data_IF_487970883675
#
_entry.id   IF_487970883675
#
_cell.length_a   1.000
_cell.length_b   1.000
_cell.length_c   1.000
_cell.angle_alpha   90.00
_cell.angle_beta   90.00
_cell.angle_gamma   90.00
#
_symmetry.space_group_name_H-M   'P 1'
#
loop_
_entity.id
_entity.type
_entity.pdbx_description
1 polymer ?
#
# COMPACT_ATOMS: atom_id res chain seq x y z
N UNK A 1 -3.96 15.12 15.06
CA UNK A 1 -4.70 14.51 14.07
C UNK A 1 -5.19 13.04 14.40
N UNK A 2 -6.64 13.34 14.46
CA UNK A 2 -7.41 12.40 15.20
C UNK A 2 -8.11 11.21 13.86
N UNK A 3 -8.12 11.23 12.82
CA UNK A 3 -8.24 10.24 11.57
C UNK A 3 -7.35 9.40 11.00
N UNK A 4 -7.46 8.13 10.91
CA UNK A 4 -6.66 7.22 10.53
C UNK A 4 -7.58 6.77 8.66
N UNK A 5 -6.66 7.16 7.98
CA UNK A 5 -6.84 6.91 6.67
C UNK A 5 -6.27 5.78 6.12
N UNK A 6 -7.25 4.86 5.62
CA UNK A 6 -6.71 3.56 5.27
C UNK A 6 -7.34 2.98 3.61
N UNK A 7 -6.19 3.18 2.62
CA UNK A 7 -6.11 2.32 1.43
C UNK A 7 -6.49 0.67 1.46
N UNK A 8 -7.78 0.39 0.59
CA UNK A 8 -8.19 -1.09 0.56
C UNK A 8 -8.41 -1.37 -0.55
N UNK A 9 -8.94 -3.06 -1.23
CA UNK A 9 -9.65 -3.35 -2.35
C UNK A 9 -11.35 -2.43 -2.35
N UNK A 10 -11.22 -2.06 -3.75
CA UNK A 10 -13.12 -1.72 -3.35
C UNK A 10 -13.78 -2.56 -2.91
N UNK A 11 -14.71 -2.66 -2.34
CA UNK A 11 -15.68 -3.60 -2.10
C UNK A 11 -15.31 -4.08 -0.36
N UNK A 12 -14.50 -3.98 0.09
CA UNK A 12 -13.63 -4.72 1.46
C UNK A 12 -13.48 -3.47 2.43
N UNK A 13 -13.87 -2.48 2.43
CA UNK A 13 -14.19 -1.17 2.86
C UNK A 13 -14.76 -1.61 4.39
N UNK A 14 -15.80 -2.19 4.33
CA UNK A 14 -16.65 -2.63 5.60
C UNK A 14 -15.88 -3.57 6.72
N UNK A 15 -14.77 -4.95 5.85
CA UNK A 15 -13.48 -5.76 6.22
C UNK A 15 -12.55 -5.05 7.12
N UNK A 16 -11.96 -3.70 6.61
CA UNK A 16 -11.21 -2.44 7.00
C UNK A 16 -11.83 -2.16 8.08
N UNK A 17 -12.94 -1.50 8.16
CA UNK A 17 -13.68 -0.93 9.54
C UNK A 17 -13.74 -1.92 10.64
N UNK A 18 -14.19 -2.92 10.52
CA UNK A 18 -14.38 -4.01 11.50
C UNK A 18 -13.41 -4.40 12.07
N UNK A 19 -12.04 -4.83 11.17
CA UNK A 19 -10.51 -4.90 11.60
C UNK A 19 -10.34 -3.67 12.47
N UNK A 20 -10.05 -2.67 11.74
CA UNK A 20 -9.67 -1.60 12.92
C UNK A 20 -9.95 -1.63 13.72
N UNK A 21 -11.85 -1.37 13.85
CA UNK A 21 -12.58 -1.24 15.12
C UNK A 21 -12.18 -2.28 16.34
N UNK A 22 -11.85 -3.40 15.76
CA UNK A 22 -11.22 -4.26 17.23
C UNK A 22 -10.21 -4.11 17.56
N UNK A 23 -9.04 -4.00 16.52
CA UNK A 23 -8.06 -3.44 17.03
C UNK A 23 -8.30 -2.10 17.71
N UNK A 24 -8.63 -1.03 17.43
CA UNK A 24 -8.98 0.20 18.68
C UNK A 24 -9.31 0.17 19.34
N UNK A 25 -10.72 -0.98 19.79
CA UNK A 25 -11.33 -1.65 21.32
C UNK A 25 -10.29 -1.75 21.84
N UNK A 26 -9.40 -3.36 21.27
CA UNK A 26 -8.30 -3.87 22.35
C UNK A 26 -7.00 -2.71 22.31
N UNK A 27 -6.87 -2.12 22.04
CA UNK A 27 -5.81 -0.49 22.34
C UNK A 27 -6.32 0.37 22.96
N UNK A 28 -7.62 0.55 23.40
CA UNK A 28 -8.40 0.99 24.20
C UNK A 28 -8.68 2.73 23.29
N UNK A 29 -8.98 2.79 22.30
CA UNK A 29 -9.00 4.14 21.32
C UNK A 29 -10.11 3.93 21.23
N UNK A 30 -10.96 5.08 21.58
CA UNK A 30 -11.90 5.17 21.65
C UNK A 30 -12.34 6.36 19.85
N UNK A 31 -13.38 5.65 19.27
CA UNK A 31 -13.74 6.33 18.02
C UNK A 31 -14.25 5.52 17.13
N UNK A 32 -14.99 5.66 15.74
CA UNK A 32 -15.95 4.86 14.75
C UNK A 32 -15.08 4.77 13.45
N UNK A 33 -15.16 3.86 13.03
CA UNK A 33 -15.01 3.48 11.24
C UNK A 33 -15.94 3.76 10.80
N UNK A 34 -15.70 4.67 9.58
CA UNK A 34 -16.62 4.82 8.41
C UNK A 34 -16.22 4.62 6.81
N UNK A 35 -16.85 4.35 6.08
CA UNK A 35 -16.73 3.80 4.94
C UNK A 35 -17.46 4.15 3.74
N UNK A 36 -17.46 3.87 2.43
CA UNK A 36 -18.82 4.04 1.68
C UNK A 36 -18.06 2.72 0.64
N UNK A 37 -18.99 1.85 0.41
CA UNK A 37 -18.84 0.62 -0.81
C UNK A 37 -17.79 1.14 -2.15
N UNK A 38 -17.23 0.36 -2.88
CA UNK A 38 -16.53 0.79 -4.05
C UNK A 38 -15.74 2.36 -4.16
N UNK A 39 -15.47 2.53 -2.86
CA UNK A 39 -14.68 3.93 -2.72
C UNK A 39 -12.88 3.47 -2.52
N UNK A 40 -12.90 2.45 -2.18
CA UNK A 40 -11.45 1.89 -1.85
C UNK A 40 -10.36 2.66 -0.74
N UNK A 41 -11.56 2.82 0.00
CA UNK A 41 -10.83 3.30 1.31
C UNK A 41 -11.52 3.26 2.43
N UNK A 42 -10.96 3.42 3.43
CA UNK A 42 -11.67 3.26 5.18
C UNK A 42 -11.27 4.77 5.85
N UNK A 43 -12.02 5.01 7.13
CA UNK A 43 -11.63 6.14 7.73
C UNK A 43 -12.05 5.55 9.34
N UNK A 44 -10.95 5.59 10.05
CA UNK A 44 -11.15 5.34 11.55
C UNK A 44 -11.00 6.81 12.13
N UNK A 45 -12.31 7.37 13.06
CA UNK A 45 -12.16 8.67 13.48
C UNK A 45 -12.20 8.50 15.19
N UNK A 46 -11.16 9.07 15.40
CA UNK A 46 -10.91 9.20 16.56
C UNK A 46 -11.46 10.35 17.82
N UNK A 47 -12.06 10.09 18.62
CA UNK A 47 -12.15 10.72 19.88
C UNK A 47 -11.33 11.83 20.17
N UNK A 48 -10.44 11.11 20.32
CA UNK A 48 -9.19 12.25 21.60
C UNK A 48 -7.89 12.56 20.35
N UNK A 49 -7.58 13.53 20.38
CA UNK A 49 -6.54 14.22 18.95
C UNK A 49 -5.35 12.92 19.06
N UNK A 50 -4.80 12.44 19.77
CA UNK A 50 -3.80 11.05 19.73
C UNK A 50 -4.28 10.27 19.67
N UNK A 51 -5.19 9.73 18.91
CA UNK A 51 -6.18 8.59 19.42
C UNK A 51 -5.48 7.36 18.20
N UNK A 52 -4.93 8.67 16.89
CA UNK A 52 -4.71 7.57 15.68
C UNK A 52 -3.32 7.50 15.70
N UNK A 53 -2.29 8.48 16.54
CA UNK A 53 -0.99 8.04 16.77
C UNK A 53 -0.91 6.90 17.86
N UNK A 54 -2.07 6.95 18.88
CA UNK A 54 -1.73 5.77 19.94
C UNK A 54 -2.31 4.22 18.87
N UNK A 55 -3.35 4.31 18.08
CA UNK A 55 -3.45 3.14 17.56
C UNK A 55 -2.13 2.64 16.52
N UNK A 56 -1.44 3.64 15.68
CA UNK A 56 -0.54 3.56 15.05
C UNK A 56 0.38 2.96 15.58
N UNK A 57 0.90 3.53 16.96
CA UNK A 57 1.97 3.12 17.51
C UNK A 57 1.64 1.57 18.13
N UNK A 58 0.50 1.45 18.59
CA UNK A 58 -0.04 0.09 19.59
C UNK A 58 -0.06 -0.99 18.15
N UNK A 59 -0.66 -0.68 17.02
CA UNK A 59 -0.76 -1.65 16.12
C UNK A 59 0.38 -1.75 15.30
N UNK A 60 1.00 -2.84 14.88
CA UNK A 60 1.62 -3.47 13.90
C UNK A 60 1.17 -3.30 12.31
N UNK A 61 1.51 -2.49 11.28
CA UNK A 61 0.90 -2.42 10.20
C UNK A 61 0.76 -3.86 9.47
N UNK A 62 2.29 -4.73 9.81
CA UNK A 62 2.39 -6.22 8.55
C UNK A 62 1.12 -7.30 9.38
N UNK A 63 0.21 -6.76 10.35
CA UNK A 63 -0.68 -7.96 10.96
C UNK A 63 -2.50 -7.43 10.96
N UNK A 64 -2.46 -6.30 9.80
CA UNK A 64 -3.51 -5.76 9.07
C UNK A 64 -3.90 -6.70 7.51
N UNK A 65 -4.77 -7.47 7.58
CA UNK A 65 -4.90 -7.91 6.84
C UNK A 65 -5.91 -7.20 5.36
N UNK A 66 -6.46 -6.27 5.86
CA UNK A 66 -7.51 -5.49 4.66
C UNK A 66 -7.13 -4.25 4.31
N UNK A 67 -6.36 -3.61 5.27
CA UNK A 67 -5.79 -2.44 4.91
C UNK A 67 -4.56 -2.40 3.71
N UNK A 68 -4.13 -1.91 2.82
CA UNK A 68 -3.20 -1.76 1.89
C UNK A 68 -1.95 -0.95 2.34
N UNK A 69 -2.62 0.19 3.00
CA UNK A 69 -1.73 1.32 3.64
C UNK A 69 -2.37 2.22 4.48
N UNK A 70 -1.76 2.73 5.56
CA UNK A 70 -2.73 3.82 6.29
C UNK A 70 -2.16 4.91 6.81
N UNK A 71 -2.66 6.16 6.93
CA UNK A 71 -1.80 7.20 7.30
C UNK A 71 -2.40 8.00 8.78
N UNK A 72 -2.28 8.30 9.64
CA UNK A 72 -3.22 9.33 10.72
C UNK A 72 -2.78 10.78 9.65
N UNK A 73 -3.99 11.82 10.17
CA UNK A 73 -4.46 12.49 9.12
C UNK A 73 -5.21 13.39 9.74
N UNK A 74 -5.61 14.54 8.21
CA UNK A 74 -6.87 15.04 8.23
C UNK A 74 -6.97 15.30 6.54
N UNK A 75 -8.00 15.62 6.57
CA UNK A 75 -8.47 16.18 4.95
C UNK A 75 -8.72 17.79 5.15
N UNK A 76 -8.38 18.58 3.84
CA UNK A 76 -7.74 19.75 3.45
C UNK A 76 -8.57 19.35 2.18
N UNK A 77 -9.16 20.75 2.16
CA UNK A 77 -10.14 21.22 0.73
C UNK A 77 -9.22 22.43 0.42
N UNK A 78 -9.02 21.97 -1.57
CA UNK A 78 -7.94 22.68 -2.24
C UNK A 78 -8.52 23.43 -3.02
N UNK A 79 -8.10 24.91 -2.86
CA UNK A 79 -8.63 25.55 -3.87
C UNK A 79 -7.99 25.36 -5.71
N UNK A 80 -8.71 26.17 -6.54
CA UNK A 80 -8.72 25.63 -7.96
C UNK A 80 -7.05 26.09 -8.27
N UNK A 81 -6.43 27.32 -7.64
CA UNK A 81 -5.67 28.39 -7.80
C UNK A 81 -4.80 28.60 -6.67
N UNK A 82 -3.40 27.72 -6.63
CA UNK A 82 -2.21 28.03 -5.50
C UNK A 82 -2.45 27.22 -4.21
N UNK A 83 -3.21 25.43 -4.89
CA UNK A 83 -2.85 24.69 -4.11
C UNK A 83 -1.90 23.84 -2.46
N UNK A 84 -0.48 24.60 -3.13
CA UNK A 84 0.36 24.71 -2.74
C UNK A 84 0.95 25.56 -1.30
N UNK A 85 0.53 26.63 -1.31
CA UNK A 85 0.47 27.30 -0.03
C UNK A 85 -0.36 27.32 1.10
N UNK A 86 -1.82 26.69 0.72
CA UNK A 86 -2.95 26.04 1.28
C UNK A 86 -2.32 24.75 1.95
N UNK A 87 -1.38 24.12 1.22
CA UNK A 87 -0.98 22.63 1.35
C UNK A 87 0.45 23.02 2.62
N UNK A 88 1.16 23.94 2.47
CA UNK A 88 2.50 24.57 3.11
C UNK A 88 1.69 25.08 4.32
N UNK A 89 0.94 26.19 4.62
CA UNK A 89 0.04 26.59 5.50
C UNK A 89 -0.29 25.38 6.78
N UNK A 90 -1.06 24.26 6.03
CA UNK A 90 -1.58 23.17 6.63
C UNK A 90 -0.37 22.43 7.63
N UNK A 91 0.86 22.01 6.72
CA UNK A 91 1.84 21.49 7.34
C UNK A 91 2.70 22.20 8.28
N UNK A 92 2.42 23.44 8.20
CA UNK A 92 3.22 24.03 9.61
C UNK A 92 2.80 23.18 10.98
N UNK A 93 2.06 22.90 11.09
CA UNK A 93 1.80 21.93 12.22
C UNK A 93 2.21 20.17 11.86
N UNK A 94 2.73 20.03 11.31
CA UNK A 94 3.02 19.10 10.75
C UNK A 94 4.60 18.41 11.06
N UNK A 95 5.68 17.38 11.57
CA UNK A 95 6.81 17.45 11.30
C UNK A 95 7.47 17.71 10.50
N UNK A 96 8.69 17.69 10.02
CA UNK A 96 9.64 17.74 8.93
C UNK A 96 9.80 16.39 8.58
N UNK A 97 9.02 15.75 7.30
CA UNK A 97 9.05 14.60 6.75
C UNK A 97 10.35 13.97 6.09
N UNK A 98 10.43 12.85 5.95
CA UNK A 98 11.66 12.13 5.12
C UNK A 98 11.30 11.76 3.37
N UNK A 99 10.06 11.31 3.22
CA UNK A 99 9.98 11.40 2.17
C UNK A 99 8.49 11.38 1.36
N UNK A 100 8.01 11.78 0.67
CA UNK A 100 6.84 12.32 -0.37
C UNK A 100 6.16 11.24 -1.20
N UNK A 101 4.99 10.94 -0.97
CA UNK A 101 4.02 9.70 -1.80
C UNK A 101 3.01 10.82 -2.35
N UNK A 102 2.36 11.01 -3.57
CA UNK A 102 1.33 11.24 -3.55
C UNK A 102 0.57 10.24 -4.32
N UNK A 103 -0.49 9.93 -3.79
CA UNK A 103 -1.13 8.61 -4.08
C UNK A 103 -2.98 8.96 -4.65
N UNK A 104 -3.72 8.49 -4.75
CA UNK A 104 -5.07 8.23 -5.30
C UNK A 104 -5.56 6.54 -4.21
N UNK A 105 -6.90 7.16 -4.49
CA UNK A 105 -7.55 5.77 -4.16
C UNK A 105 -7.68 4.76 -5.23
N UNK A 106 -7.61 3.38 -5.16
CA UNK A 106 -7.76 2.64 -6.52
C UNK A 106 -8.89 2.30 -7.34
N UNK A 107 -9.67 3.22 -7.56
CA UNK A 107 -11.13 3.25 -8.34
C UNK A 107 -10.65 4.46 -9.63
N UNK A 108 -11.39 4.32 -10.57
CA UNK A 108 -11.33 4.40 -12.40
C UNK A 108 -10.96 5.98 -11.74
N UNK A 109 -11.92 6.98 -11.22
CA UNK A 109 -12.10 8.24 -10.85
C UNK A 109 -10.75 8.45 -10.22
N UNK A 110 -10.20 7.62 -9.20
CA UNK A 110 -8.61 7.86 -8.93
C UNK A 110 -7.68 7.52 -9.98
N UNK A 111 -7.63 6.96 -10.71
CA UNK A 111 -6.61 6.70 -11.77
C UNK A 111 -6.52 8.15 -12.65
N UNK A 112 -8.14 8.77 -12.71
CA UNK A 112 -7.66 9.89 -13.22
C UNK A 112 -7.54 11.23 -13.14
N UNK A 113 -6.91 11.29 -12.01
CA UNK A 113 -6.12 12.09 -11.09
C UNK A 113 -4.75 11.55 -11.26
N UNK A 114 -4.50 10.15 -12.16
CA UNK A 114 -2.96 10.13 -11.61
C UNK A 114 -1.93 11.02 -12.23
N UNK A 115 -2.36 11.50 -13.39
CA UNK A 115 -1.83 12.47 -14.33
C UNK A 115 -1.42 13.64 -13.46
N UNK A 116 -2.30 14.43 -13.23
CA UNK A 116 -2.65 15.61 -11.96
C UNK A 116 -1.54 15.40 -10.88
N UNK A 117 -1.49 13.78 -10.38
CA UNK A 117 -0.34 13.99 -9.59
C UNK A 117 0.97 13.44 -9.55
N UNK A 118 1.34 12.95 -10.97
CA UNK A 118 2.71 12.89 -11.73
C UNK A 118 3.26 14.23 -12.21
N UNK A 119 2.12 15.80 -11.89
CA UNK A 119 2.67 16.57 -12.80
C UNK A 119 2.86 17.37 -11.35
N UNK A 120 1.88 17.24 -10.42
CA UNK A 120 2.15 18.22 -9.27
C UNK A 120 3.12 17.52 -8.37
N UNK A 121 3.73 16.71 -8.51
CA UNK A 121 4.73 16.17 -7.46
C UNK A 121 6.20 16.86 -7.19
N UNK A 122 6.64 17.21 -8.67
CA UNK A 122 7.95 18.12 -8.65
C UNK A 122 7.85 19.35 -8.07
N UNK A 123 6.93 20.37 -8.54
CA UNK A 123 6.59 21.59 -8.06
C UNK A 123 6.02 21.56 -6.50
N UNK A 124 5.26 20.79 -5.99
CA UNK A 124 5.00 20.32 -4.56
C UNK A 124 6.49 19.68 -3.71
N UNK A 125 7.10 18.83 -4.20
CA UNK A 125 8.33 18.30 -3.41
C UNK A 125 9.57 19.75 -3.80
N UNK A 126 9.63 20.61 -4.05
CA UNK A 126 10.53 21.77 -4.13
C UNK A 126 10.15 22.82 -3.36
N UNK A 127 8.93 23.05 -3.35
CA UNK A 127 7.76 24.43 -2.23
C UNK A 127 8.19 23.88 -0.50
N UNK A 128 8.26 22.39 -0.60
CA UNK A 128 8.18 21.71 0.77
C UNK A 128 9.84 21.17 1.16
N UNK A 129 10.23 21.33 0.09
CA UNK A 129 11.75 21.38 0.81
C UNK A 129 12.65 22.53 0.92
N UNK A 130 12.33 23.59 0.25
CA UNK A 130 12.65 25.00 0.66
C UNK A 130 11.91 25.43 1.70
N UNK A 131 10.65 24.83 2.17
CA UNK A 131 9.73 25.45 3.32
C UNK A 131 10.74 24.37 4.68
N UNK A 132 11.36 23.80 4.54
CA UNK A 132 11.77 22.38 5.51
C UNK A 132 11.48 21.61 6.12
N UNK A 133 10.40 21.11 5.50
CA UNK A 133 8.94 20.15 5.43
C UNK A 133 9.36 18.77 5.19
N UNK A 134 10.29 19.25 4.03
CA UNK A 134 10.81 17.83 3.44
C UNK A 134 12.13 17.20 3.31
N UNK A 135 13.07 16.85 3.83
CA UNK A 135 14.25 16.14 3.66
C UNK A 135 14.63 14.73 3.17
N UNK A 136 15.79 14.24 2.59
CA UNK A 136 16.15 13.11 2.45
C UNK A 136 16.83 12.45 3.74
N UNK A 137 15.43 11.88 4.42
CA UNK A 137 15.88 10.93 6.08
C UNK A 137 14.72 9.84 6.13
N UNK A 138 15.55 8.48 5.80
CA UNK A 138 14.09 7.38 5.77
C UNK A 138 13.89 6.70 6.86
N UNK A 139 14.74 7.77 8.29
CA UNK A 139 14.06 7.40 9.60
C UNK A 139 12.91 8.48 10.07
N UNK A 140 12.80 9.68 9.08
CA UNK A 140 11.40 10.79 9.44
C UNK A 140 10.58 9.70 8.95
N UNK A 141 9.31 10.32 9.41
CA UNK A 141 7.86 9.83 9.14
C UNK A 141 7.83 10.39 7.69
N UNK A 142 6.61 9.67 6.83
CA UNK A 142 6.38 9.56 5.24
C UNK A 142 5.29 10.51 5.41
N UNK A 143 5.36 11.62 4.22
CA UNK A 143 4.23 12.59 3.95
C UNK A 143 2.88 11.22 3.25
N UNK A 144 2.07 11.43 2.93
CA UNK A 144 1.41 10.84 2.18
C UNK A 144 -0.09 12.06 1.62
N UNK A 145 0.14 12.31 0.88
CA UNK A 145 -1.20 13.06 0.10
C UNK A 145 -1.84 12.48 -1.01
N UNK A 146 -3.00 11.67 -0.39
CA UNK A 146 -4.01 10.89 -1.11
C UNK A 146 -5.37 12.11 -1.44
N UNK A 147 -5.13 11.95 -2.95
CA UNK A 147 -6.10 13.16 -3.54
C UNK A 147 -7.27 11.80 -3.66
N UNK A 148 -8.56 12.67 -3.12
CA UNK A 148 -10.08 12.10 -3.63
C UNK A 148 -10.61 12.74 -4.90
N UNK A 149 -10.27 14.12 -5.16
CA UNK A 149 -10.59 14.62 -5.97
C UNK A 149 -9.56 15.95 -6.28
N UNK A 150 -9.11 16.70 -7.53
CA UNK A 150 -8.75 17.53 -7.37
C UNK A 150 -8.94 18.99 -6.50
N UNK A 151 -9.76 18.80 -5.86
CA UNK A 151 -10.04 20.05 -4.63
C UNK A 151 -10.44 19.33 -2.94
N UNK A 152 -10.27 17.89 -2.99
CA UNK A 152 -10.05 17.08 -1.69
C UNK A 152 -8.87 16.35 -1.97
N UNK A 153 -7.71 16.16 -0.73
CA UNK A 153 -6.70 15.99 -0.05
C UNK A 153 -6.83 15.21 1.67
N UNK A 154 -6.36 14.14 1.29
CA UNK A 154 -5.99 13.88 3.14
C UNK A 154 -4.57 14.23 3.16
N UNK A 155 -4.28 14.84 4.07
CA UNK A 155 -2.62 15.04 5.02
C UNK A 155 -2.69 14.34 5.39
N UNK A 156 -1.71 12.99 5.38
CA UNK A 156 -0.97 11.73 6.30
C UNK A 156 0.39 11.95 6.59
N UNK A 157 0.05 11.39 7.59
CA UNK A 157 1.36 10.95 8.35
C UNK A 157 1.84 9.69 8.59
N UNK A 158 2.91 8.60 8.08
CA UNK A 158 3.41 7.46 8.26
C UNK A 158 4.23 7.42 8.78
N UNK A 159 4.55 6.36 9.76
CA UNK A 159 6.19 6.33 9.94
C UNK A 159 6.66 5.08 9.53
N UNK A 160 7.70 5.30 9.21
CA UNK A 160 8.65 4.67 8.23
C UNK A 160 9.17 3.13 8.64
N UNK A 161 8.70 2.99 9.25
CA UNK A 161 8.61 1.02 9.51
C UNK A 161 7.75 0.86 10.08
N UNK A 162 6.24 1.51 10.01
CA UNK A 162 5.19 1.01 10.53
C UNK A 162 3.73 1.09 8.98
N UNK A 163 4.31 1.04 7.82
CA UNK A 163 3.87 1.73 7.02
C UNK A 163 3.79 0.46 5.66
N UNK A 164 3.01 1.13 4.36
CA UNK A 164 3.43 0.02 3.03
C UNK A 164 4.54 0.43 2.68
N UNK A 165 5.14 -1.07 2.02
CA UNK A 165 6.31 -0.75 0.96
C UNK A 165 6.11 0.32 -0.02
N UNK A 166 5.46 0.10 -0.31
CA UNK A 166 4.59 0.88 -1.86
C UNK A 166 3.75 2.31 -1.97
N UNK A 167 3.69 3.49 -2.53
CA UNK A 167 1.98 3.91 -2.94
C UNK A 167 1.26 2.97 -2.61
N UNK A 168 0.57 3.50 -1.76
CA UNK A 168 -0.91 3.02 -2.16
C UNK A 168 -1.07 1.66 -1.55
N UNK A 169 -0.06 1.51 -1.19
CA UNK A 169 0.13 -0.52 -0.71
C UNK A 169 0.27 -1.60 -1.88
N UNK A 170 0.54 -0.63 -3.17
CA UNK A 170 0.42 -1.54 -4.75
C UNK A 170 1.80 -1.68 -5.04
N UNK A 171 2.51 -2.90 -5.33
CA UNK A 171 3.77 -3.25 -5.80
C UNK A 171 3.67 -2.95 -7.13
N UNK A 172 4.52 -2.41 -8.31
CA UNK A 172 4.44 -2.37 -9.50
C UNK A 172 5.34 -3.58 -10.25
N UNK A 173 4.24 -4.49 -10.62
CA UNK A 173 4.93 -5.84 -10.71
C UNK A 173 4.42 -5.65 -12.64
N UNK A 174 5.69 -6.56 -13.39
CA UNK A 174 5.06 -6.63 -14.96
C UNK A 174 4.85 -7.96 -15.02
N UNK A 175 3.53 -8.37 -15.49
CA UNK A 175 3.00 -9.67 -16.06
C UNK A 175 4.45 -10.16 -17.33
N UNK A 176 5.09 -11.33 -16.76
CA UNK A 176 6.03 -12.20 -17.85
C UNK A 176 5.05 -12.37 -18.75
N UNK A 177 5.47 -12.45 -20.44
CA UNK A 177 4.93 -12.82 -21.38
C UNK A 177 5.00 -14.73 -21.74
N UNK A 178 6.44 -15.11 -20.83
CA UNK A 178 6.36 -16.17 -21.00
C UNK A 178 5.05 -17.13 -19.72
N UNK A 179 4.38 -16.33 -18.74
CA UNK A 179 3.86 -17.27 -17.89
C UNK A 179 2.43 -17.56 -18.20
N UNK A 180 2.06 -18.67 -17.98
CA UNK A 180 0.53 -18.94 -18.51
C UNK A 180 -0.67 -18.61 -17.59
N UNK A 181 -0.58 -17.92 -16.68
CA UNK A 181 -1.31 -17.49 -16.17
C UNK A 181 -1.21 -15.73 -15.56
N UNK A 182 -1.86 -15.10 -15.63
CA UNK A 182 -1.72 -13.63 -14.39
C UNK A 182 -1.84 -14.07 -13.04
N UNK A 183 -1.94 -15.05 -12.88
CA UNK A 183 -2.14 -15.37 -11.14
C UNK A 183 -0.59 -15.99 -10.84
N UNK A 184 0.33 -15.57 -11.80
CA UNK A 184 1.63 -15.77 -10.75
C UNK A 184 2.07 -14.17 -10.30
N UNK A 185 1.70 -13.47 -10.59
CA UNK A 185 1.91 -12.17 -10.36
C UNK A 185 1.13 -11.84 -8.69
N UNK A 186 0.49 -12.88 -8.21
CA UNK A 186 -0.17 -13.06 -6.70
C UNK A 186 1.00 -13.80 -5.74
N UNK A 187 1.75 -14.70 -6.40
CA UNK A 187 2.92 -15.14 -5.64
C UNK A 187 4.02 -14.48 -5.57
N UNK A 188 4.37 -13.95 -6.77
CA UNK A 188 5.70 -12.61 -6.74
C UNK A 188 5.33 -11.14 -5.83
N UNK A 189 3.66 -10.59 -6.28
CA UNK A 189 3.70 -9.91 -4.98
C UNK A 189 3.54 -10.39 -3.51
N UNK A 190 3.12 -11.41 -2.89
CA UNK A 190 3.46 -12.42 -1.93
C UNK A 190 4.88 -12.10 -1.21
N UNK A 191 5.74 -12.79 -2.34
CA UNK A 191 7.11 -12.71 -1.78
C UNK A 191 7.55 -11.50 -1.72
N UNK A 192 7.29 -10.49 -2.14
CA UNK A 192 7.54 -9.04 -1.88
C UNK A 192 7.38 -8.69 -0.94
N UNK A 193 5.90 -8.91 -0.37
CA UNK A 193 5.48 -8.40 0.78
C UNK A 193 5.96 -9.14 1.84
N UNK A 194 5.99 -11.02 2.34
CA UNK A 194 6.31 -11.72 3.48
C UNK A 194 7.45 -11.80 3.29
N UNK A 195 8.95 -11.95 2.41
CA UNK A 195 10.41 -12.07 2.28
C UNK A 195 10.73 -11.22 2.33
N UNK A 196 11.88 -10.50 3.02
CA UNK A 196 12.17 -9.38 3.09
C UNK A 196 14.10 -10.05 2.15
N UNK A 197 13.66 -8.54 0.89
CA UNK A 197 14.58 -8.54 -0.06
C UNK A 197 15.51 -9.48 -0.31
N UNK A 198 16.67 -9.15 0.73
CA UNK A 198 18.14 -9.54 0.81
C UNK A 198 18.34 -10.89 1.23
N UNK A 199 17.07 -11.62 2.07
CA UNK A 199 16.99 -12.94 2.27
C UNK A 199 16.56 -13.96 1.25
N UNK A 200 16.09 -13.39 -0.25
CA UNK A 200 15.81 -14.34 -0.95
C UNK A 200 15.96 -15.24 -1.62
N UNK A 201 17.62 -15.22 -1.75
CA UNK A 201 18.82 -16.00 -1.96
C UNK A 201 18.71 -17.45 -1.28
N UNK A 202 18.19 -17.71 0.22
CA UNK A 202 18.56 -18.03 1.47
C UNK A 202 16.89 -18.93 1.08
N UNK A 203 16.13 -17.75 1.18
CA UNK A 203 14.51 -18.13 1.36
C UNK A 203 13.90 -18.75 -0.08
N UNK A 204 14.19 -18.61 -0.99
CA UNK A 204 13.92 -19.19 -2.00
C UNK A 204 15.00 -19.62 -3.17
N UNK A 205 15.66 -20.16 -2.67
CA UNK A 205 16.56 -20.84 -3.24
C UNK A 205 16.69 -21.69 -4.13
N UNK A 206 16.94 -21.87 -4.98
CA UNK A 206 16.91 -22.86 -6.20
C UNK A 206 17.11 -24.21 -5.67
N UNK A 207 17.97 -24.31 -5.33
CA UNK A 207 18.23 -25.96 -4.47
C UNK A 207 17.15 -26.35 -3.81
N UNK A 208 16.11 -25.92 -3.72
CA UNK A 208 14.48 -26.18 -2.78
C UNK A 208 13.67 -26.86 -3.93
N UNK A 209 12.98 -27.74 -3.16
CA UNK A 209 11.85 -28.12 -4.02
C UNK A 209 10.57 -27.21 -3.50
N UNK A 210 9.96 -27.29 -4.75
CA UNK A 210 8.34 -26.90 -4.24
C UNK A 210 7.02 -27.75 -4.65
N UNK A 211 5.57 -27.49 -3.82
CA UNK A 211 4.55 -28.11 -4.08
C UNK A 211 3.85 -26.83 -4.93
N UNK A 212 2.97 -27.28 -5.59
CA UNK A 212 1.66 -26.24 -6.36
C UNK A 212 0.54 -27.18 -6.53
N UNK A 213 -0.36 -26.83 -5.26
CA UNK A 213 -1.44 -27.39 -5.77
C UNK A 213 -2.55 -26.45 -6.00
N UNK A 214 -3.28 -27.27 -7.40
CA UNK A 214 -4.38 -26.73 -8.08
C UNK A 214 -3.43 -25.71 -9.21
N UNK A 215 -2.35 -26.64 -9.52
CA UNK A 215 -1.38 -25.70 -10.18
C UNK A 215 -1.76 -25.10 -11.64
N UNK A 216 -2.64 -25.74 -12.18
CA UNK A 216 -3.20 -25.65 -13.70
C UNK A 216 -3.53 -24.14 -13.83
N UNK A 217 -3.05 -23.59 -15.19
CA UNK A 217 -2.36 -24.20 -15.94
C UNK A 217 -0.95 -23.67 -15.68
N UNK A 218 -0.41 -23.23 -14.24
CA UNK A 218 0.98 -23.08 -13.96
C UNK A 218 1.34 -21.46 -13.18
N UNK A 219 0.54 -21.17 -13.14
CA UNK A 219 0.99 -19.78 -12.82
C UNK A 219 1.74 -19.39 -11.63
N UNK A 220 1.39 -19.95 -10.62
CA UNK A 220 2.52 -20.13 -9.56
C UNK A 220 3.64 -21.01 -10.01
N UNK A 221 3.37 -22.34 -10.12
CA UNK A 221 4.46 -23.08 -10.69
C UNK A 221 5.27 -22.23 -11.39
N UNK A 222 5.26 -21.24 -12.07
CA UNK A 222 6.11 -20.27 -13.05
C UNK A 222 7.05 -19.71 -12.37
N UNK A 223 6.55 -18.90 -10.98
CA UNK A 223 7.65 -18.60 -10.28
C UNK A 223 8.62 -18.92 -9.65
N UNK A 224 8.61 -20.81 -8.86
CA UNK A 224 8.55 -21.55 -8.31
C UNK A 224 10.05 -22.02 -9.40
N UNK A 225 9.48 -22.25 -10.99
CA UNK A 225 10.72 -22.85 -11.67
C UNK A 225 11.53 -21.80 -11.66
N UNK A 226 10.72 -20.58 -12.36
CA UNK A 226 11.69 -19.02 -12.19
C UNK A 226 13.06 -19.05 -11.53
N UNK A 227 12.63 -19.48 -9.97
CA UNK A 227 13.90 -19.50 -8.80
C UNK A 227 14.51 -20.52 -9.22
N UNK A 228 14.07 -21.46 -9.91
CA UNK A 228 15.40 -22.83 -10.40
C UNK A 228 14.92 -24.22 -9.32
N UNK A 229 14.11 -23.76 -8.60
CA UNK A 229 13.32 -24.64 -7.82
C UNK A 229 12.89 -26.24 -8.70
N UNK A 230 12.75 -27.55 -8.34
CA UNK A 230 12.39 -28.21 -8.50
C UNK A 230 10.76 -28.45 -8.34
N UNK A 231 9.97 -28.63 -9.00
CA UNK A 231 8.34 -28.29 -8.93
C UNK A 231 7.44 -29.82 -9.11
N UNK A 232 6.98 -30.12 -7.85
CA UNK A 232 5.56 -30.93 -7.85
C UNK A 232 4.60 -30.45 -8.24
N UNK A 233 3.96 -30.44 -9.73
CA UNK A 233 2.49 -29.52 -9.95
C UNK A 233 1.69 -30.43 -9.77
N UNK A 234 0.29 -30.24 -8.67
CA UNK A 234 -0.68 -30.98 -8.97
C UNK A 234 -1.76 -30.07 -9.27
N UNK A 235 -2.40 -30.84 -10.30
CA UNK A 235 -3.49 -30.73 -10.75
C UNK A 235 -4.21 -31.83 -11.63
N UNK A 236 -5.85 -31.62 -11.86
CA UNK A 236 -6.06 -33.03 -13.08
C UNK A 236 -6.19 -32.31 -14.07
N UNK A 237 -6.20 -30.34 -14.38
CA UNK A 237 -6.11 -29.92 -15.52
C UNK A 237 -4.41 -30.36 -16.07
N UNK A 238 -4.18 -29.99 -17.23
CA UNK A 238 -2.97 -29.78 -17.72
C UNK A 238 -2.06 -28.58 -17.56
N UNK A 239 -1.11 -28.79 -17.23
CA UNK A 239 0.72 -27.59 -17.22
C UNK A 239 0.45 -26.97 -18.50
N UNK A 240 1.00 -25.70 -18.57
CA UNK A 240 1.38 -25.40 -19.94
C UNK A 240 2.30 -26.27 -20.58
N UNK A 241 2.47 -25.78 -21.77
CA UNK A 241 3.66 -26.88 -22.43
C UNK A 241 5.32 -26.16 -22.06
N UNK A 242 5.19 -24.63 -22.18
CA UNK A 242 6.12 -24.37 -21.77
C UNK A 242 6.81 -24.83 -20.61
N UNK A 243 6.35 -24.79 -19.65
CA UNK A 243 6.63 -25.18 -18.47
C UNK A 243 7.19 -26.44 -18.39
N UNK A 244 6.82 -27.22 -19.07
CA UNK A 244 7.16 -28.58 -18.89
C UNK A 244 8.53 -28.93 -19.85
N UNK A 245 8.71 -27.64 -20.88
CA UNK A 245 9.66 -27.78 -21.89
C UNK A 245 11.36 -27.30 -21.12
N UNK A 246 11.18 -26.68 -19.68
CA UNK A 246 11.93 -26.40 -18.71
C UNK A 246 12.90 -27.27 -18.52
N UNK A 247 12.38 -28.41 -18.43
CA UNK A 247 12.83 -29.74 -18.08
C UNK A 247 13.38 -29.75 -16.37
N UNK A 248 12.76 -28.79 -15.20
CA UNK A 248 12.92 -28.35 -14.01
C UNK A 248 11.29 -29.15 -13.40
#
# INVERSE_FOLDING_TARGET
>A
MNTLFMHCRPGFEGEVCSEIADHAARLDVAGYAKARPDTACAEFICTEADGAERLMNGQRFDKLIFPRQWARGLFLELPETDRISVILAQLAAFPTCGSLWLEVVDTNDGKELSNFCKKFEAPLRKALTQAGKLVDDPRKPRLLLTFKSGREVFLGLADADNSAMWPMGIPRLKFPREAPSRSTLKLEEAWHHFIPRDQWDERLSGDMTGVDLGAAPGGWTYQLVRRGMLVTAIDNGPMAEGLMDTGL
#
